data_IF_252745804514
#
_entry.id   IF_252745804514
#
_cell.length_a   1.000
_cell.length_b   1.000
_cell.length_c   1.000
_cell.angle_alpha   90.00
_cell.angle_beta   90.00
_cell.angle_gamma   90.00
#
_symmetry.space_group_name_H-M   'P 1'
#
loop_
_entity.id
_entity.type
_entity.pdbx_description
1 polymer ?
#
# COMPACT_ATOMS: atom_id res chain seq x y z
N UNK A 1 9.57 -5.09 8.74
CA UNK A 1 8.32 -4.27 7.66
C UNK A 1 7.59 -5.02 6.83
N UNK A 2 6.52 -5.22 7.01
CA UNK A 2 5.63 -5.82 6.03
C UNK A 2 5.18 -5.42 4.37
N UNK A 3 5.34 -5.81 3.35
CA UNK A 3 4.80 -4.77 2.01
C UNK A 3 4.52 -6.11 1.08
N UNK A 4 3.16 -5.40 1.01
CA UNK A 4 2.01 -6.81 0.22
C UNK A 4 1.19 -5.96 -0.81
N UNK A 5 1.06 -6.35 -1.91
CA UNK A 5 0.14 -5.99 -3.01
C UNK A 5 -1.21 -6.48 -2.97
N UNK A 6 -1.90 -6.22 -3.21
CA UNK A 6 -3.35 -6.79 -3.22
C UNK A 6 -4.35 -7.88 -2.67
N UNK A 7 -3.30 -9.29 -2.39
CA UNK A 7 -4.37 -10.23 -1.73
C UNK A 7 -3.43 -10.93 -0.97
N UNK A 8 -2.12 -10.32 -0.39
CA UNK A 8 -1.21 -11.32 0.88
C UNK A 8 -1.80 -10.53 2.17
N UNK A 9 -3.01 -9.67 2.42
CA UNK A 9 -3.60 -9.33 3.57
C UNK A 9 -3.64 -10.72 4.59
N UNK A 10 -4.18 -11.89 4.42
CA UNK A 10 -4.44 -13.25 4.68
C UNK A 10 -3.02 -13.37 5.43
N UNK A 11 -2.11 -13.87 4.58
CA UNK A 11 -0.83 -14.33 4.83
C UNK A 11 0.17 -14.66 5.89
N UNK A 12 0.11 -13.51 6.50
CA UNK A 12 1.11 -13.55 7.87
C UNK A 12 0.75 -12.09 8.88
N UNK A 13 0.42 -12.30 9.81
CA UNK A 13 0.49 -11.77 11.02
C UNK A 13 0.12 -11.97 12.07
N UNK A 14 0.76 -12.45 13.54
CA UNK A 14 0.52 -13.44 13.92
C UNK A 14 -0.97 -12.54 15.36
N UNK A 15 -0.49 -11.79 15.17
CA UNK A 15 -1.52 -10.75 16.06
C UNK A 15 -2.57 -9.94 14.95
N UNK A 16 -3.85 -10.68 15.03
CA UNK A 16 -4.75 -10.60 14.50
C UNK A 16 -5.14 -9.08 14.59
N UNK A 17 -5.20 -8.27 13.43
CA UNK A 17 -5.16 -6.97 13.31
C UNK A 17 -6.79 -6.49 12.13
N UNK A 18 -7.56 -7.07 12.92
CA UNK A 18 -9.21 -6.89 12.34
C UNK A 18 -9.13 -5.74 12.54
N UNK A 19 -9.00 -4.44 13.47
CA UNK A 19 -8.99 -2.78 13.19
C UNK A 19 -7.42 -2.46 12.45
N UNK A 20 -6.75 -2.57 11.57
CA UNK A 20 -6.13 -2.33 10.55
C UNK A 20 -6.65 -1.60 9.05
N UNK A 21 -5.57 -0.17 9.57
CA UNK A 21 -6.33 0.38 7.93
C UNK A 21 -5.52 -1.01 6.63
N UNK A 22 -6.45 -0.90 5.68
CA UNK A 22 -5.65 -1.48 4.70
C UNK A 22 -6.88 -1.45 3.40
N UNK A 23 -6.07 -1.94 2.08
CA UNK A 23 -6.66 -1.59 0.65
C UNK A 23 -6.23 -2.91 0.17
N UNK A 24 -7.19 -2.83 -1.06
CA UNK A 24 -6.97 -4.40 -2.06
C UNK A 24 -7.79 -3.81 -3.09
N UNK A 25 -7.27 -4.60 -4.33
CA UNK A 25 -8.45 -4.72 -5.36
C UNK A 25 -9.50 -4.18 -5.75
N UNK A 26 -10.44 -2.78 -6.23
CA UNK A 26 -11.35 -2.14 -6.33
C UNK A 26 -12.31 -3.85 -5.77
N UNK A 27 -12.20 -4.51 -7.08
CA UNK A 27 -13.55 -5.37 -7.15
C UNK A 27 -13.04 -6.42 -5.33
N UNK A 28 -12.13 -6.81 -4.77
CA UNK A 28 -11.90 -7.25 -3.81
C UNK A 28 -12.19 -6.56 -2.27
N UNK A 29 -12.35 -5.14 -2.21
CA UNK A 29 -12.53 -4.61 -1.52
C UNK A 29 -14.18 -4.81 -0.81
N UNK A 30 -15.26 -5.53 -1.17
CA UNK A 30 -16.10 -5.77 -0.58
C UNK A 30 -16.13 -7.47 0.11
N UNK A 31 -15.11 -8.37 -0.43
CA UNK A 31 -14.90 -9.46 0.06
C UNK A 31 -13.54 -9.03 1.34
N UNK A 32 -12.92 -7.92 1.57
CA UNK A 32 -12.27 -7.64 2.31
C UNK A 32 -12.61 -7.33 4.19
N UNK A 33 -13.75 -6.26 3.54
CA UNK A 33 -14.95 -5.62 4.48
C UNK A 33 -15.88 -6.56 4.73
N UNK A 34 -16.08 -7.66 3.87
CA UNK A 34 -16.88 -9.06 4.78
C UNK A 34 -16.13 -9.77 5.71
N UNK A 35 -14.56 -9.94 5.29
CA UNK A 35 -13.71 -10.21 6.45
C UNK A 35 -13.19 -9.70 7.76
N UNK A 36 -13.75 -8.55 7.71
CA UNK A 36 -13.49 -7.56 8.63
C UNK A 36 -12.05 -6.82 8.84
N UNK A 37 -11.82 -6.78 7.64
CA UNK A 37 -11.05 -5.65 7.55
C UNK A 37 -11.19 -4.28 7.25
N UNK A 38 -10.48 -3.23 7.70
CA UNK A 38 -10.51 -2.09 7.92
C UNK A 38 -10.15 -1.76 6.58
N UNK A 39 -11.01 -1.50 5.16
CA UNK A 39 -10.61 -0.84 3.99
C UNK A 39 -10.71 0.41 4.28
N UNK A 40 -9.79 1.13 3.43
CA UNK A 40 -9.39 2.71 3.11
C UNK A 40 -9.06 2.46 1.61
N UNK A 41 -10.04 3.89 1.28
CA UNK A 41 -9.84 4.23 -0.15
C UNK A 41 -9.04 4.71 -0.60
N UNK A 42 -7.68 4.16 -0.74
CA UNK A 42 -6.30 4.93 -0.86
C UNK A 42 -5.79 3.76 -1.57
N UNK A 43 -4.56 4.11 -3.09
CA UNK A 43 -3.77 3.46 -3.60
C UNK A 43 -2.83 3.03 -2.44
N UNK A 44 -1.96 3.56 -1.66
CA UNK A 44 -1.14 2.91 -0.91
C UNK A 44 -1.75 3.27 0.83
N UNK A 45 -1.58 2.76 1.71
CA UNK A 45 -1.52 2.32 3.20
C UNK A 45 -0.67 2.28 3.32
N UNK A 46 -0.18 3.35 4.32
CA UNK A 46 1.05 2.70 5.36
C UNK A 46 0.78 3.25 6.63
N UNK A 47 0.68 1.88 7.44
CA UNK A 47 0.13 2.01 8.59
C UNK A 47 1.58 1.83 9.60
N UNK A 48 3.04 2.19 9.24
CA UNK A 48 4.41 2.07 9.76
C UNK A 48 4.82 0.69 9.71
N UNK A 49 4.40 -0.32 10.22
CA UNK A 49 4.88 -1.45 10.25
C UNK A 49 4.69 -2.44 8.96
N UNK A 50 3.36 -2.24 8.50
CA UNK A 50 2.86 -2.66 7.50
C UNK A 50 1.97 -1.57 6.32
N UNK A 51 2.61 -1.72 4.96
CA UNK A 51 2.03 -1.35 3.28
C UNK A 51 1.74 -1.76 2.79
N UNK A 52 0.60 -1.37 2.10
CA UNK A 52 0.02 -2.36 1.53
C UNK A 52 -0.48 -1.84 0.18
N UNK A 53 -0.62 -2.15 -0.82
CA UNK A 53 -1.31 -1.55 -2.52
C UNK A 53 -2.85 -1.89 -2.81
N UNK A 54 -3.18 -1.55 -2.93
CA UNK A 54 -5.18 -1.65 -3.38
C UNK A 54 -5.11 -2.12 -4.84
N UNK A 55 -4.24 -1.95 -5.60
CA UNK A 55 -3.97 -2.53 -6.77
C UNK A 55 -2.93 -3.47 -7.38
N UNK A 56 -2.77 -4.06 -8.77
CA UNK A 56 -1.99 -4.49 -9.38
C UNK A 56 -0.70 -3.52 -10.37
N UNK A 57 -1.70 -2.21 -10.42
CA UNK A 57 -1.04 -1.23 -11.02
C UNK A 57 -0.55 -0.14 -9.90
N UNK A 58 -1.15 -0.15 -8.98
CA UNK A 58 -0.57 0.57 -7.45
C UNK A 58 0.51 -0.21 -6.74
N UNK A 59 1.15 -1.44 -7.22
CA UNK A 59 2.42 -1.98 -6.63
C UNK A 59 3.78 -1.14 -7.35
N UNK A 60 3.77 -0.31 -8.30
CA UNK A 60 4.41 1.03 -8.60
C UNK A 60 4.43 1.81 -8.01
N UNK A 61 3.51 2.01 -7.64
CA UNK A 61 3.52 3.76 -6.53
C UNK A 61 3.91 3.02 -5.12
N UNK A 62 3.91 2.13 -4.65
CA UNK A 62 3.88 1.47 -3.42
C UNK A 62 5.77 0.90 -3.54
N UNK A 63 5.94 0.78 -4.65
CA UNK A 63 7.75 0.70 -4.56
C UNK A 63 8.62 2.11 -4.76
N UNK A 64 7.96 3.26 -5.17
CA UNK A 64 7.83 4.69 -5.20
C UNK A 64 8.14 5.02 -3.46
N UNK A 65 6.91 4.61 -3.41
CA UNK A 65 6.54 5.59 -1.61
C UNK A 65 7.62 4.73 -0.90
N UNK A 66 7.92 3.86 -1.07
CA UNK A 66 9.38 2.82 -0.05
C UNK A 66 10.49 3.40 -0.57
N UNK A 67 10.50 3.85 -1.79
CA UNK A 67 12.21 4.07 -1.88
C UNK A 67 11.78 5.68 -1.29
N UNK A 68 11.06 6.13 -1.46
CA UNK A 68 10.70 7.31 -0.60
C UNK A 68 11.09 7.36 1.58
N UNK A 69 10.39 6.66 1.41
CA UNK A 69 10.41 5.99 2.94
C UNK A 69 12.44 5.79 3.52
N UNK A 70 12.86 4.70 2.11
CA UNK A 70 14.01 4.76 2.94
C UNK A 70 14.89 5.14 2.14
N UNK A 71 15.28 5.76 1.15
CA UNK A 71 16.09 6.22 0.51
C UNK A 71 16.29 7.86 0.11
N UNK A 72 14.57 8.35 0.77
CA UNK A 72 14.48 9.84 0.54
C UNK A 72 13.60 10.19 -0.96
N UNK A 73 13.05 11.33 -0.75
CA UNK A 73 12.65 12.31 -2.02
C UNK A 73 13.08 12.18 -3.33
N UNK A 74 14.55 12.50 -3.12
CA UNK A 74 15.29 12.51 -4.52
C UNK A 74 15.81 11.55 -5.35
N UNK A 75 15.74 10.41 -4.76
CA UNK A 75 16.13 8.83 -5.24
C UNK A 75 14.66 8.61 -5.78
N UNK A 76 13.32 8.96 -4.95
CA UNK A 76 12.00 8.61 -5.76
C UNK A 76 11.77 9.18 -7.35
N UNK A 77 12.80 10.87 -6.71
CA UNK A 77 12.38 11.68 -8.06
C UNK A 77 12.88 11.21 -9.35
N UNK A 78 14.31 10.43 -8.92
CA UNK A 78 15.23 10.05 -10.24
C UNK A 78 15.02 8.57 -10.28
N UNK A 79 14.03 8.07 -9.79
CA UNK A 79 13.36 6.83 -10.25
C UNK A 79 12.35 7.19 -10.99
N UNK A 80 11.23 8.13 -10.82
CA UNK A 80 10.27 8.36 -11.43
C UNK A 80 10.23 8.63 -12.97
N UNK A 81 11.50 9.52 -13.23
CA UNK A 81 11.99 10.15 -14.49
C UNK A 81 13.13 8.62 -15.23
N UNK A 82 13.44 8.04 -14.46
CA UNK A 82 14.04 6.72 -15.12
C UNK A 82 13.05 5.97 -15.44
N UNK A 83 11.69 5.48 -14.77
CA UNK A 83 10.85 5.12 -15.42
C UNK A 83 9.61 5.83 -16.14
N UNK A 84 10.08 7.04 -16.41
CA UNK A 84 8.95 8.01 -17.27
C UNK A 84 7.79 7.63 -16.50
N UNK A 85 7.49 7.04 -15.16
CA UNK A 85 6.33 7.08 -14.05
C UNK A 85 5.51 7.80 -13.38
N UNK A 86 4.87 8.95 -13.38
CA UNK A 86 4.27 9.84 -12.23
C UNK A 86 3.78 9.14 -11.78
N UNK A 87 4.24 9.25 -9.91
CA UNK A 87 3.14 8.67 -9.16
C UNK A 87 1.96 9.58 -8.87
N UNK A 88 1.10 9.22 -9.06
CA UNK A 88 -0.41 9.61 -9.17
C UNK A 88 -1.15 8.87 -7.89
N UNK A 89 -2.12 9.82 -7.22
CA UNK A 89 -2.91 9.12 -5.98
C UNK A 89 -2.45 9.57 -4.61
N UNK A 90 -3.25 9.64 -3.43
CA UNK A 90 -2.76 9.83 -2.28
C UNK A 90 -2.60 8.42 -1.88
N UNK A 91 -1.15 8.88 -0.33
CA UNK A 91 -0.79 7.68 0.10
C UNK A 91 -1.58 7.95 1.28
N UNK A 92 -2.40 6.92 1.72
CA UNK A 92 -2.97 7.29 3.53
C UNK A 92 -1.70 6.75 4.46
N UNK A 93 -1.49 7.80 5.20
CA UNK A 93 -0.91 7.41 6.31
C UNK A 93 -1.82 7.61 7.98
N UNK A 94 -1.19 6.68 8.66
CA UNK A 94 -1.33 7.39 10.26
C UNK A 94 -0.72 7.68 10.87
N UNK A 95 -0.96 9.18 11.54
CA UNK A 95 0.23 10.52 11.57
C UNK A 95 0.69 9.60 13.52
#
# INVERSE_FOLDING_TARGET
MFRSSCDGWRSRTPSGREDRPCTTHHLAKADLAAQGGRVTDARVVDDGNLVIAGGVTSGVGLALWLITRECGASVALDVESVMEYEQRGAVWRNS
#
